data_IF_047503873151
#
_entry.id   IF_047503873151
#
_cell.length_a   1.000
_cell.length_b   1.000
_cell.length_c   1.000
_cell.angle_alpha   90.00
_cell.angle_beta   90.00
_cell.angle_gamma   90.00
#
_symmetry.space_group_name_H-M   'P 1'
#
loop_
_entity.id
_entity.type
_entity.pdbx_description
1 polymer ?
#
# COMPACT_ATOMS: atom_id res chain seq x y z
N UNK A 1 0.55 13.17 -6.11
CA UNK A 1 1.43 12.19 -6.54
C UNK A 1 0.39 11.39 -7.28
N UNK A 2 -0.24 11.03 -7.56
CA UNK A 2 -1.21 10.13 -8.04
C UNK A 2 -1.56 10.09 -9.98
N UNK A 3 -0.96 11.19 -10.73
CA UNK A 3 -1.52 11.50 -11.95
C UNK A 3 -0.46 10.91 -12.93
N UNK A 4 1.38 11.13 -12.66
CA UNK A 4 1.76 11.02 -13.36
C UNK A 4 2.13 9.85 -13.21
N UNK A 5 2.39 8.64 -12.31
CA UNK A 5 2.15 6.89 -12.33
C UNK A 5 0.98 6.42 -13.03
N UNK A 6 -0.26 7.14 -13.51
CA UNK A 6 -1.24 6.41 -13.89
C UNK A 6 -1.24 6.73 -15.80
N UNK A 7 -0.63 7.97 -16.15
CA UNK A 7 -0.51 8.38 -17.77
C UNK A 7 0.90 7.18 -18.28
N UNK A 8 1.72 6.90 -17.51
CA UNK A 8 3.35 6.10 -17.55
C UNK A 8 2.71 4.53 -17.64
N UNK A 9 1.94 4.25 -16.85
CA UNK A 9 1.24 2.92 -16.81
C UNK A 9 0.18 2.89 -18.09
N UNK A 10 -0.49 3.57 -18.51
CA UNK A 10 -1.53 3.80 -19.73
C UNK A 10 -0.94 3.27 -21.12
N UNK A 11 0.46 4.27 -21.06
CA UNK A 11 1.66 4.30 -22.36
C UNK A 11 2.09 2.81 -22.46
N UNK A 12 2.35 2.65 -21.29
CA UNK A 12 3.28 1.36 -21.20
C UNK A 12 1.88 0.37 -21.60
N UNK A 13 1.28 0.05 -21.22
CA UNK A 13 0.21 -0.78 -21.23
C UNK A 13 -0.23 -0.78 -22.76
N UNK A 14 -0.50 0.26 -23.56
CA UNK A 14 -0.59 0.53 -24.80
C UNK A 14 0.22 0.10 -25.77
N UNK A 15 1.74 0.13 -25.01
CA UNK A 15 2.58 0.01 -25.70
C UNK A 15 3.19 -1.43 -26.03
N UNK A 16 2.94 -2.24 -24.96
CA UNK A 16 2.40 -3.80 -25.12
C UNK A 16 1.94 -4.49 -25.22
N UNK A 17 0.66 -4.12 -25.33
CA UNK A 17 -0.71 -4.17 -26.49
C UNK A 17 -0.27 -4.48 -27.74
N UNK A 18 0.51 -2.98 -28.30
CA UNK A 18 0.61 -2.79 -30.09
C UNK A 18 1.58 -4.17 -30.31
N UNK A 19 2.75 -4.04 -29.67
CA UNK A 19 3.59 -4.86 -29.44
C UNK A 19 3.14 -6.57 -29.72
N UNK A 20 2.10 -6.93 -28.89
CA UNK A 20 1.37 -8.08 -28.82
C UNK A 20 0.65 -8.74 -30.05
N UNK A 21 -0.12 -7.13 -30.45
CA UNK A 21 -0.99 -7.74 -31.86
C UNK A 21 0.01 -7.52 -33.25
N UNK A 22 1.22 -6.75 -33.32
CA UNK A 22 2.06 -6.49 -34.19
C UNK A 22 2.25 -7.84 -34.47
N UNK A 23 3.37 -8.64 -33.10
CA UNK A 23 3.81 -9.78 -33.71
C UNK A 23 3.40 -11.38 -33.97
N UNK A 24 1.56 -10.77 -32.92
CA UNK A 24 0.85 -12.12 -33.83
C UNK A 24 0.52 -11.85 -35.32
N UNK A 25 0.12 -10.50 -35.49
CA UNK A 25 -0.35 -10.26 -36.87
C UNK A 25 0.86 -10.78 -38.05
N UNK A 26 1.90 -10.75 -37.59
CA UNK A 26 3.37 -11.38 -38.53
C UNK A 26 3.81 -12.20 -38.36
N UNK A 27 2.93 -13.32 -37.37
CA UNK A 27 3.13 -14.85 -37.31
C UNK A 27 1.93 -15.40 -38.13
N UNK A 28 0.73 -14.70 -37.99
CA UNK A 28 -0.55 -15.07 -38.84
C UNK A 28 -0.29 -14.85 -40.53
N UNK A 29 0.76 -13.38 -40.73
CA UNK A 29 1.16 -13.31 -42.00
C UNK A 29 1.99 -13.87 -42.70
N UNK A 30 2.84 -15.01 -41.53
CA UNK A 30 4.54 -15.41 -42.55
C UNK A 30 3.71 -16.89 -42.70
N UNK A 31 2.81 -17.54 -41.38
CA UNK A 31 2.18 -18.64 -41.46
C UNK A 31 0.92 -18.64 -42.67
N UNK A 32 0.84 -17.93 -43.44
CA UNK A 32 -0.16 -18.31 -44.54
C UNK A 32 0.60 -19.32 -45.63
N UNK A 33 -0.07 -20.18 -46.09
CA UNK A 33 0.08 -21.17 -47.24
C UNK A 33 0.08 -21.35 -48.81
N UNK A 34 1.53 -21.02 -48.79
CA UNK A 34 1.90 -21.15 -50.07
C UNK A 34 2.83 -21.63 -50.64
N UNK A 35 3.07 -21.87 -52.18
CA UNK A 35 3.78 -22.50 -53.07
C UNK A 35 5.24 -22.36 -52.49
N UNK A 36 5.95 -22.01 -51.03
CA UNK A 36 7.32 -21.71 -50.90
C UNK A 36 8.29 -22.61 -50.99
N UNK A 37 9.88 -22.14 -50.68
CA UNK A 37 10.81 -22.57 -51.35
C UNK A 37 11.15 -22.99 -49.62
N UNK A 38 12.09 -23.89 -49.76
CA UNK A 38 12.96 -24.87 -48.41
C UNK A 38 13.68 -23.95 -47.47
N UNK A 39 14.22 -22.63 -47.99
CA UNK A 39 15.35 -21.52 -47.63
C UNK A 39 14.35 -20.14 -47.07
N UNK A 40 12.93 -20.08 -47.85
CA UNK A 40 11.77 -19.34 -47.54
C UNK A 40 11.01 -19.63 -46.31
N UNK A 41 10.96 -21.18 -46.10
CA UNK A 41 10.10 -21.74 -45.13
C UNK A 41 10.99 -21.90 -43.89
N UNK A 42 12.23 -21.69 -43.98
CA UNK A 42 13.18 -21.61 -42.56
C UNK A 42 13.49 -20.24 -42.20
N UNK A 43 13.44 -19.49 -42.97
CA UNK A 43 13.77 -17.98 -42.32
C UNK A 43 11.99 -17.60 -42.35
N UNK A 44 11.24 -17.76 -42.55
CA UNK A 44 10.01 -17.46 -42.26
C UNK A 44 9.64 -18.08 -40.89
N UNK A 45 10.12 -19.43 -40.43
CA UNK A 45 10.34 -20.09 -39.25
C UNK A 45 10.78 -19.66 -37.96
N UNK A 46 12.06 -19.34 -39.04
CA UNK A 46 12.66 -18.20 -37.09
C UNK A 46 12.41 -17.23 -36.99
N UNK A 47 11.69 -16.30 -38.18
CA UNK A 47 10.74 -15.04 -37.85
C UNK A 47 9.87 -15.31 -36.57
N UNK A 48 8.86 -16.39 -37.09
CA UNK A 48 8.27 -16.69 -36.04
C UNK A 48 8.49 -16.56 -34.74
N UNK A 49 9.24 -17.72 -34.50
CA UNK A 49 9.81 -18.17 -33.31
C UNK A 49 10.30 -17.17 -32.78
N UNK A 50 11.26 -15.47 -33.34
CA UNK A 50 11.35 -14.70 -32.98
C UNK A 50 10.53 -13.86 -32.37
N UNK A 51 8.62 -13.77 -33.18
CA UNK A 51 7.66 -12.71 -32.95
C UNK A 51 7.22 -13.92 -31.62
N UNK A 52 7.36 -15.33 -31.81
CA UNK A 52 6.80 -15.68 -30.19
C UNK A 52 7.28 -15.31 -29.25
N UNK A 53 8.69 -15.43 -28.91
CA UNK A 53 9.57 -14.97 -28.06
C UNK A 53 9.29 -13.42 -27.51
N UNK A 54 8.86 -12.20 -28.44
CA UNK A 54 8.60 -11.16 -28.57
C UNK A 54 6.51 -11.20 -27.59
N UNK A 55 5.99 -11.63 -28.07
CA UNK A 55 5.24 -12.18 -26.88
C UNK A 55 5.27 -12.45 -25.94
N UNK A 56 6.04 -13.49 -25.63
CA UNK A 56 6.04 -13.91 -24.07
C UNK A 56 6.87 -12.65 -23.12
N UNK A 57 7.72 -12.06 -23.93
CA UNK A 57 8.37 -10.89 -23.41
C UNK A 57 7.00 -10.25 -22.91
N UNK A 58 6.16 -9.32 -23.60
CA UNK A 58 5.57 -8.53 -23.56
C UNK A 58 4.46 -9.09 -22.70
N UNK A 59 4.04 -10.30 -22.51
CA UNK A 59 3.15 -10.62 -21.56
C UNK A 59 3.71 -10.87 -19.94
N UNK A 60 5.25 -11.07 -19.69
CA UNK A 60 6.02 -10.72 -18.81
C UNK A 60 5.77 -9.34 -18.46
N UNK A 61 6.28 -8.77 -19.07
CA UNK A 61 6.27 -7.48 -18.93
C UNK A 61 4.95 -6.87 -18.49
N UNK A 62 3.45 -7.31 -19.04
CA UNK A 62 2.30 -6.88 -18.25
C UNK A 62 2.03 -7.19 -16.79
N UNK A 63 2.44 -8.71 -16.94
CA UNK A 63 2.64 -9.69 -15.28
C UNK A 63 3.45 -8.83 -14.30
N UNK A 64 4.57 -7.99 -14.55
CA UNK A 64 5.27 -7.40 -13.43
C UNK A 64 4.31 -6.35 -13.49
N UNK A 65 3.88 -5.82 -14.60
CA UNK A 65 3.08 -4.19 -14.11
C UNK A 65 1.58 -4.51 -13.16
N UNK A 66 0.97 -5.72 -13.40
CA UNK A 66 0.00 -6.04 -12.67
C UNK A 66 0.46 -6.37 -11.05
N UNK A 67 2.31 -6.88 -11.08
CA UNK A 67 2.48 -7.38 -9.36
C UNK A 67 2.80 -5.80 -8.99
N UNK A 68 3.30 -4.88 -9.37
CA UNK A 68 3.66 -3.62 -9.12
C UNK A 68 2.42 -2.67 -8.82
N UNK A 69 1.33 -2.90 -8.84
CA UNK A 69 -0.03 -2.10 -9.37
C UNK A 69 -0.50 -2.61 -7.61
N UNK A 70 -0.44 -4.06 -7.52
CA UNK A 70 -1.30 -4.85 -6.66
C UNK A 70 -0.33 -3.94 -5.32
N UNK A 71 1.33 -4.21 -5.67
CA UNK A 71 2.01 -3.76 -4.29
C UNK A 71 1.86 -2.09 -4.03
N UNK A 72 1.86 -1.80 -4.87
CA UNK A 72 1.30 -0.22 -4.31
C UNK A 72 -0.20 0.13 -3.52
N UNK A 73 -1.27 -0.53 -3.92
CA UNK A 73 -1.94 -0.47 -3.26
C UNK A 73 -1.85 -1.53 -2.01
N UNK A 74 -1.49 -2.39 -1.67
CA UNK A 74 -0.89 -3.43 -0.57
C UNK A 74 -0.56 -1.98 0.50
N UNK A 75 0.76 -1.10 -0.17
CA UNK A 75 1.31 -0.93 0.76
C UNK A 75 1.08 1.00 1.31
N UNK A 76 -0.44 1.37 0.14
CA UNK A 76 -0.66 2.56 0.32
C UNK A 76 -1.77 2.25 1.43
N UNK A 77 -2.76 1.43 1.74
CA UNK A 77 -3.41 1.09 2.86
C UNK A 77 -2.38 0.52 4.36
N UNK A 78 -1.38 0.25 3.89
CA UNK A 78 -0.40 0.18 5.39
C UNK A 78 -0.22 1.67 5.65
N UNK A 79 0.38 2.42 5.49
CA UNK A 79 0.71 3.13 5.58
C UNK A 79 -0.46 4.13 6.40
N UNK A 80 -1.59 3.98 5.19
CA UNK A 80 -2.68 4.76 5.60
C UNK A 80 -3.39 4.24 7.30
N UNK A 81 -3.26 3.29 7.45
CA UNK A 81 -3.50 2.34 8.72
C UNK A 81 -2.48 2.53 9.94
N UNK A 82 -1.29 2.32 10.06
CA UNK A 82 -0.15 3.07 10.11
C UNK A 82 -0.96 4.63 10.69
N UNK A 83 -0.94 5.25 9.78
CA UNK A 83 -1.22 6.98 10.48
C UNK A 83 -2.15 6.86 11.19
N UNK A 84 -3.22 5.98 11.18
CA UNK A 84 -4.47 6.11 11.81
C UNK A 84 -4.01 5.15 13.04
N UNK A 85 -3.32 4.32 12.78
CA UNK A 85 -2.85 3.68 14.70
C UNK A 85 -2.01 4.83 15.24
N UNK A 86 -1.18 5.38 14.88
CA UNK A 86 -0.22 6.24 15.48
C UNK A 86 -1.30 7.48 16.32
N UNK A 87 -1.75 8.01 15.42
CA UNK A 87 -3.19 9.38 15.88
C UNK A 87 -3.53 8.56 17.08
N UNK A 88 -4.42 7.62 16.71
CA UNK A 88 -5.22 6.79 18.08
C UNK A 88 -4.27 6.37 19.19
N UNK A 89 -2.63 5.87 18.98
CA UNK A 89 -2.28 5.40 20.07
C UNK A 89 -1.57 7.24 21.09
N UNK A 90 -1.53 8.00 20.08
CA UNK A 90 -1.35 9.90 20.49
C UNK A 90 -2.65 9.92 21.62
N UNK A 91 -3.58 9.84 20.99
CA UNK A 91 -4.83 10.42 21.56
C UNK A 91 -5.29 9.97 22.68
N UNK A 92 -4.57 8.44 22.92
CA UNK A 92 -5.11 7.46 23.74
C UNK A 92 -3.75 8.46 24.98
N UNK A 93 -2.61 8.30 24.54
CA UNK A 93 -1.76 8.70 25.88
C UNK A 93 -2.14 10.25 26.37
N UNK A 94 -3.06 11.22 25.43
CA UNK A 94 -2.94 12.63 26.30
C UNK A 94 -4.09 12.31 26.68
N UNK A 95 -5.35 11.25 26.69
CA UNK A 95 -5.90 11.02 27.61
C UNK A 95 -6.01 10.31 29.18
N UNK A 96 -5.09 9.35 28.79
CA UNK A 96 -4.46 8.45 30.09
C UNK A 96 -3.35 9.90 30.83
N UNK A 97 -2.64 10.40 30.32
CA UNK A 97 -2.16 12.03 31.01
C UNK A 97 -3.11 12.78 32.01
N UNK A 98 -3.91 13.19 31.10
CA UNK A 98 -5.34 13.70 31.51
C UNK A 98 -6.35 13.16 32.96
N UNK A 99 -6.53 11.48 32.69
CA UNK A 99 -6.96 10.99 33.47
C UNK A 99 -6.15 11.28 34.56
N UNK A 100 -4.41 10.52 35.07
CA UNK A 100 -3.57 11.20 35.32
C UNK A 100 -3.38 11.89 36.79
N UNK A 101 -3.80 13.37 35.80
CA UNK A 101 -3.69 14.33 36.41
C UNK A 101 -4.82 14.69 37.36
N UNK A 102 -6.24 14.49 36.72
CA UNK A 102 -7.54 13.98 37.50
C UNK A 102 -7.47 13.82 38.70
N UNK A 103 -6.85 12.33 38.80
CA UNK A 103 -6.61 11.37 39.64
C UNK A 103 -5.95 12.11 40.77
N UNK A 104 -4.80 12.61 40.32
CA UNK A 104 -3.41 13.39 40.97
C UNK A 104 -4.43 14.37 41.61
N UNK A 105 -5.13 15.27 41.53
CA UNK A 105 -5.87 16.48 41.49
C UNK A 105 -6.67 15.78 43.31
N UNK A 106 -8.26 14.83 42.71
CA UNK A 106 -8.98 14.28 43.68
C UNK A 106 -8.03 13.95 44.84
N UNK A 107 -6.78 13.35 44.42
CA UNK A 107 -6.20 12.64 45.68
C UNK A 107 -5.54 13.72 46.31
N UNK A 108 -5.50 14.62 45.86
CA UNK A 108 -4.76 15.82 46.46
C UNK A 108 -6.36 16.27 47.68
N UNK A 109 -7.00 16.49 47.23
CA UNK A 109 -8.33 17.10 47.77
C UNK A 109 -8.86 15.90 48.93
N UNK A 110 -9.24 14.48 48.98
CA UNK A 110 -8.86 14.11 49.82
C UNK A 110 -7.95 13.85 51.03
N UNK A 111 -6.90 13.94 50.77
CA UNK A 111 -5.91 14.29 51.87
C UNK A 111 -5.96 15.34 52.80
N UNK A 112 -5.77 16.46 51.55
CA UNK A 112 -6.40 17.46 52.64
C UNK A 112 -7.25 17.91 53.70
N UNK A 113 -8.81 17.15 53.06
CA UNK A 113 -9.74 17.33 53.73
C UNK A 113 -9.20 16.19 55.44
N UNK A 114 -9.33 15.11 54.86
CA UNK A 114 -8.67 14.19 56.18
C UNK A 114 -7.62 15.18 57.27
N UNK A 115 -6.88 16.30 56.14
CA UNK A 115 -6.17 16.75 57.39
C UNK A 115 -6.96 17.55 58.34
N UNK A 116 -7.88 18.53 57.42
CA UNK A 116 -8.44 19.55 58.30
C UNK A 116 -9.76 18.12 59.23
N UNK A 117 -10.16 17.25 58.36
CA UNK A 117 -11.10 16.49 59.33
C UNK A 117 -10.15 16.13 61.17
N UNK A 118 -8.99 15.45 60.43
CA UNK A 118 -8.25 15.51 61.91
C UNK A 118 -7.38 16.40 62.83
N UNK A 119 -7.12 17.65 62.07
CA UNK A 119 -7.24 19.14 63.45
C UNK A 119 -8.39 18.92 63.67
N UNK A 120 -9.43 19.42 63.33
CA UNK A 120 -10.91 19.41 63.90
C UNK A 120 -10.78 18.41 64.69
N UNK A 121 -10.31 17.08 64.58
CA UNK A 121 -10.69 16.07 65.75
C UNK A 121 -10.04 16.51 66.70
N UNK A 122 -8.45 16.71 66.41
CA UNK A 122 -7.34 17.07 68.07
C UNK A 122 -7.90 18.56 68.55
N UNK A 123 -8.52 19.59 67.99
CA UNK A 123 -9.40 20.54 68.40
C UNK A 123 -10.17 20.19 69.23
N UNK A 124 -11.29 19.68 69.00
CA UNK A 124 -11.90 18.91 69.88
C UNK A 124 -11.37 18.03 70.91
N UNK A 125 -10.59 17.38 70.97
CA UNK A 125 -10.00 16.57 71.97
C UNK A 125 -9.56 17.45 73.10
N UNK A 126 -8.71 18.61 72.30
CA UNK A 126 -8.64 19.70 73.31
C UNK A 126 -9.50 20.67 74.25
N UNK A 127 -10.50 20.54 74.17
CA UNK A 127 -12.21 21.06 74.67
C UNK A 127 -12.33 20.43 76.02
N UNK A 128 -12.09 18.88 76.03
CA UNK A 128 -12.58 18.51 76.97
C UNK A 128 -11.59 18.38 78.15
#
# INVERSE_FOLDING_TARGET
MAAGNNEDFDKKLDGEMDTLVESFTHIISSAKIQAKDTFTLAEEGYQIECQATTIVRSCETLLTMISDMKQSLLLNDTRSINSITQRHRDQAKVRIAETHGSFSMVRAEVDQMLSELQGALDASTYVR
#
